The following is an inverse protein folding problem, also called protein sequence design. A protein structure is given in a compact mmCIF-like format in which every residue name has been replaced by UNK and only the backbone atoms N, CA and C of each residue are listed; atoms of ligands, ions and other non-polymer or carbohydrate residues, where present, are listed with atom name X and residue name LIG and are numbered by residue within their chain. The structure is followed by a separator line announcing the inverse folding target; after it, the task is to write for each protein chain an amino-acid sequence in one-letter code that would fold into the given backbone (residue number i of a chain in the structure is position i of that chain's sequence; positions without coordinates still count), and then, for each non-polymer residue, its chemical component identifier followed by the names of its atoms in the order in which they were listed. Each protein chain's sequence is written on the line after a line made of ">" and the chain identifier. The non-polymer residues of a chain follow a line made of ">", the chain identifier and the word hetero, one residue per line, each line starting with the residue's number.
data_IF_222560440755
#
_entry.id   IF_222560440755
#
_cell.length_a   1.000
_cell.length_b   1.000
_cell.length_c   1.000
_cell.angle_alpha   90.00
_cell.angle_beta   90.00
_cell.angle_gamma   90.00
#
_symmetry.space_group_name_H-M   'P 1'
#
loop_
_entity.id
_entity.type
_entity.pdbx_description
1 polymer ?
#
# COMPACT_ATOMS: atom_id res chain seq x y z
N UNK A 1 3.65 11.05 0.47
CA UNK A 1 4.56 10.27 -0.70
C UNK A 1 5.66 9.56 -0.34
N UNK A 2 6.34 9.96 0.57
CA UNK A 2 7.52 8.65 1.17
C UNK A 2 6.95 7.30 1.99
N UNK A 3 6.19 7.71 2.40
CA UNK A 3 4.63 6.50 3.06
C UNK A 3 4.26 5.63 2.19
N UNK A 4 3.95 6.32 0.73
CA UNK A 4 3.21 5.47 -0.69
C UNK A 4 4.50 5.26 -1.21
N UNK A 5 5.21 5.10 -1.64
CA UNK A 5 6.59 4.77 -2.09
C UNK A 5 7.29 3.33 -1.16
N UNK A 6 7.40 4.27 0.24
CA UNK A 6 7.68 2.77 1.02
C UNK A 6 6.71 1.43 1.08
N UNK A 7 5.00 1.85 1.21
CA UNK A 7 3.92 0.62 0.96
C UNK A 7 4.28 0.12 -0.40
N UNK A 8 4.26 0.57 -1.30
CA UNK A 8 4.55 0.18 -2.46
C UNK A 8 5.41 -0.83 -3.13
N UNK A 9 7.03 -0.53 -2.39
CA UNK A 9 8.10 -1.20 -2.20
C UNK A 9 7.86 -2.16 -1.88
N UNK A 10 7.12 -2.34 -0.92
CA UNK A 10 6.83 -3.50 0.76
C UNK A 10 5.98 -4.50 -0.40
N UNK A 11 5.32 -4.02 -1.05
CA UNK A 11 4.34 -4.82 -2.05
C UNK A 11 4.64 -5.84 -2.63
N UNK A 12 5.90 -5.12 -3.54
CA UNK A 12 6.29 -5.55 -4.89
C UNK A 12 7.37 -6.14 -4.18
N UNK A 13 8.17 -5.80 -3.59
CA UNK A 13 9.28 -6.41 -2.95
C UNK A 13 9.06 -8.19 -2.46
N UNK A 14 7.84 -7.74 -1.38
CA UNK A 14 7.69 -9.63 -0.55
C UNK A 14 6.98 -9.97 -1.69
N UNK A 15 5.79 -9.98 -2.30
CA UNK A 15 4.98 -10.69 -3.22
C UNK A 15 5.87 -10.84 -4.48
N UNK A 16 6.65 -10.49 -5.01
CA UNK A 16 7.87 -11.28 -5.75
C UNK A 16 8.97 -11.74 -5.59
N UNK A 17 8.97 -12.31 -4.06
CA UNK A 17 9.74 -13.54 -3.41
C UNK A 17 9.15 -14.59 -4.17
N UNK A 18 9.94 -15.93 -4.85
CA UNK A 18 10.24 -16.28 -5.08
C UNK A 18 9.46 -18.04 -3.88
N UNK A 19 8.19 -17.98 -4.12
CA UNK A 19 7.56 -19.20 -2.91
C UNK A 19 8.08 -20.34 -3.59
N UNK A 20 8.15 -20.77 -2.42
CA UNK A 20 8.79 -22.93 -2.44
C UNK A 20 8.26 -23.51 -3.96
N UNK A 21 8.71 -24.07 -3.94
CA UNK A 21 8.49 -24.71 -5.76
C UNK A 21 7.08 -25.93 -5.63
N UNK A 22 6.63 -25.92 -4.41
CA UNK A 22 5.47 -26.84 -4.13
C UNK A 22 4.29 -27.11 -4.77
N UNK A 23 3.93 -26.15 -5.31
CA UNK A 23 2.50 -26.00 -6.21
C UNK A 23 2.70 -25.02 -7.28
N UNK A 24 1.58 -25.40 -8.16
CA UNK A 24 1.63 -24.17 -9.51
C UNK A 24 1.14 -23.12 -9.29
N UNK A 25 2.14 -22.49 -7.93
CA UNK A 25 1.29 -20.80 -7.42
C UNK A 25 1.22 -20.01 -8.47
N UNK A 26 0.22 -19.08 -8.46
CA UNK A 26 0.31 -17.71 -9.01
C UNK A 26 1.51 -17.25 -9.74
N UNK A 27 1.42 -16.58 -11.02
CA UNK A 27 2.80 -15.56 -10.81
C UNK A 27 3.35 -14.50 -10.49
N UNK A 28 4.47 -14.10 -10.11
CA UNK A 28 4.52 -12.90 -9.11
C UNK A 28 3.76 -11.77 -9.46
N UNK A 29 3.53 -11.61 -10.78
CA UNK A 29 2.78 -10.85 -10.88
C UNK A 29 0.91 -11.03 -10.63
N UNK A 30 0.40 -11.73 -10.53
CA UNK A 30 -0.62 -12.04 -9.79
C UNK A 30 -0.52 -11.62 -8.48
N UNK A 31 0.44 -12.75 -7.70
CA UNK A 31 1.13 -12.21 -6.44
C UNK A 31 0.99 -10.72 -5.68
N UNK A 32 1.66 -10.04 -6.64
CA UNK A 32 1.66 -8.45 -6.83
C UNK A 32 0.36 -7.92 -6.26
N UNK A 33 -0.52 -8.25 -7.28
CA UNK A 33 -1.74 -7.54 -7.53
C UNK A 33 -2.46 -8.13 -6.24
N UNK A 34 -2.75 -9.15 -5.81
CA UNK A 34 -3.08 -9.87 -4.83
C UNK A 34 -2.64 -9.20 -3.27
N UNK A 35 -1.49 -8.83 -2.92
CA UNK A 35 -1.02 -8.10 -2.13
C UNK A 35 -1.09 -6.78 -2.13
N UNK A 36 -1.59 -6.22 -3.20
CA UNK A 36 -2.10 -4.39 -3.82
C UNK A 36 -3.53 -4.51 -3.22
N UNK A 37 -4.23 -5.44 -3.53
CA UNK A 37 -5.85 -6.03 -3.34
C UNK A 37 -5.71 -5.75 -1.94
N UNK A 38 -5.00 -7.00 -1.18
CA UNK A 38 -5.35 -7.17 0.63
C UNK A 38 -4.92 -5.96 1.30
N UNK A 39 -3.98 -5.29 0.77
CA UNK A 39 -3.37 -3.97 1.01
C UNK A 39 -4.29 -2.86 1.32
N UNK A 40 -5.13 -2.79 -0.04
CA UNK A 40 -6.21 -1.84 -0.10
C UNK A 40 -7.40 -1.84 1.10
N UNK A 41 -7.87 -3.00 0.92
CA UNK A 41 -9.15 -3.81 1.61
C UNK A 41 -8.60 -3.35 3.00
N UNK A 42 -7.30 -3.51 3.71
CA UNK A 42 -7.12 -3.52 4.95
C UNK A 42 -7.13 -2.11 5.31
N UNK A 43 -6.42 -1.29 4.21
CA UNK A 43 -7.03 0.12 4.68
C UNK A 43 -8.39 0.91 4.70
N UNK A 44 -9.14 0.09 3.69
CA UNK A 44 -10.07 0.60 3.66
C UNK A 44 -10.99 0.22 5.57
N UNK A 45 -11.22 -0.89 5.58
CA UNK A 45 -11.46 -2.20 6.78
C UNK A 45 -10.73 -0.86 7.61
N UNK A 46 -9.68 -0.84 7.89
CA UNK A 46 -9.18 -0.07 9.18
C UNK A 46 -9.67 1.33 9.15
N UNK A 47 -9.92 1.87 8.18
CA UNK A 47 -9.98 3.91 8.08
C UNK A 47 -11.34 3.80 8.39
N UNK A 48 -12.48 2.66 8.20
CA UNK A 48 -13.76 2.08 8.31
C UNK A 48 -14.28 2.23 9.68
N UNK A 49 -13.53 1.20 10.46
CA UNK A 49 -13.52 0.88 11.62
C UNK A 49 -12.99 2.28 12.99
N UNK A 50 -12.05 2.75 12.37
CA UNK A 50 -11.68 3.55 13.02
C UNK A 50 -12.64 4.96 12.63
N UNK A 51 -13.40 5.36 12.06
CA UNK A 51 -14.64 5.88 11.62
C UNK A 51 -15.90 6.08 12.62
N UNK A 52 -15.78 4.80 12.78
CA UNK A 52 -17.04 4.62 13.62
C UNK A 52 -16.44 4.65 15.15
N UNK A 53 -15.04 3.74 15.72
CA UNK A 53 -14.53 4.31 17.18
C UNK A 53 -14.46 5.58 17.37
N UNK A 54 -13.99 6.41 16.59
CA UNK A 54 -13.77 7.61 16.97
C UNK A 54 -15.39 8.41 17.25
N UNK A 55 -16.15 7.74 16.93
CA UNK A 55 -17.78 8.50 17.67
C UNK A 55 -17.52 7.98 19.22
N UNK A 56 -16.71 6.95 19.39
CA UNK A 56 -16.86 6.95 20.66
C UNK A 56 -16.09 7.79 21.58
N UNK A 57 -16.42 8.88 22.41
CA UNK A 57 -15.58 9.90 23.19
C UNK A 57 -15.20 9.02 24.11
N UNK A 58 -13.71 9.15 24.04
CA UNK A 58 -12.73 8.35 25.09
C UNK A 58 -12.72 9.16 25.58
N UNK A 59 -12.29 9.54 26.88
CA UNK A 59 -11.65 10.32 27.91
C UNK A 59 -10.06 10.18 27.65
N UNK A 60 -9.41 11.24 27.22
CA UNK A 60 -7.87 11.27 27.13
C UNK A 60 -7.20 12.60 25.95
N UNK A 61 -6.07 12.45 26.18
CA UNK A 61 -5.14 12.84 24.47
C UNK A 61 -5.47 12.74 23.47
N UNK A 62 -6.50 13.62 23.15
CA UNK A 62 -7.01 13.18 21.63
C UNK A 62 -6.13 12.42 20.63
N UNK A 63 -4.52 13.27 20.16
CA UNK A 63 -3.78 12.98 19.32
C UNK A 63 -2.96 11.31 19.94
N UNK A 64 -3.07 11.72 20.88
CA UNK A 64 -2.32 10.12 21.16
C UNK A 64 -3.13 8.71 20.89
N UNK A 65 -4.75 9.08 21.56
CA UNK A 65 -5.36 7.98 21.58
C UNK A 65 -6.16 7.51 19.70
N UNK A 66 -6.17 8.92 19.56
CA UNK A 66 -6.81 8.41 17.91
C UNK A 66 -5.07 7.42 17.16
N UNK A 67 -3.77 7.80 17.49
CA UNK A 67 -3.12 6.99 16.70
C UNK A 67 -2.91 5.76 17.39
N UNK A 68 -3.30 5.39 18.38
CA UNK A 68 -3.38 3.83 19.08
C UNK A 68 -4.35 3.51 18.81
N UNK A 69 -5.79 3.99 18.63
CA UNK A 69 -7.33 3.10 18.22
C UNK A 69 -6.71 2.85 16.62
N UNK A 70 -6.02 3.87 16.61
CA UNK A 70 -5.84 3.67 14.62
C UNK A 70 -4.73 2.60 14.55
N UNK A 71 -3.32 2.51 15.32
CA UNK A 71 -2.74 1.27 15.13
C UNK A 71 -3.60 -0.21 15.48
N UNK A 72 -4.32 -0.33 16.70
CA UNK A 72 -4.65 -1.42 16.92
C UNK A 72 -6.00 -1.81 15.84
N UNK A 73 -7.01 -0.51 15.12
CA UNK A 73 -7.33 -0.96 14.16
C UNK A 73 -6.96 -2.04 13.09
N UNK A 74 -5.38 -0.96 12.60
CA UNK A 74 -4.44 -1.59 11.15
C UNK A 74 -4.26 -2.84 11.90
N UNK A 75 -4.15 -3.29 13.13
CA UNK A 75 -3.43 -4.45 14.11
C UNK A 75 -4.67 -5.86 13.67
N UNK A 76 -5.83 -5.43 14.12
CA UNK A 76 -6.86 -6.39 14.13
C UNK A 76 -7.78 -6.61 13.01
N UNK A 77 -7.30 -5.69 11.89
CA UNK A 77 -7.84 -5.66 10.43
C UNK A 77 -6.74 -6.61 9.59
N UNK A 78 -5.66 -6.60 9.96
CA UNK A 78 -4.62 -7.37 9.16
C UNK A 78 -4.62 -8.71 10.12
N UNK A 79 -4.62 -8.89 11.22
CA UNK A 79 -5.19 -9.99 11.71
C UNK A 79 -6.49 -11.37 11.29
N UNK A 80 -7.36 -10.16 11.37
CA UNK A 80 -8.72 -10.87 10.73
C UNK A 80 -8.43 -10.72 9.04
N UNK A 81 -7.79 -10.19 8.02
CA UNK A 81 -7.61 -10.73 6.90
C UNK A 81 -6.74 -12.23 6.53
N UNK A 82 -5.30 -12.30 7.74
CA UNK A 82 -4.69 -13.34 7.23
C UNK A 82 -5.69 -14.57 7.27
N UNK A 83 -6.44 -14.25 8.85
CA UNK A 83 -7.00 -15.28 9.18
C UNK A 83 -8.43 -15.77 7.82
N UNK A 84 -8.76 -15.15 7.58
CA UNK A 84 -9.87 -15.13 6.37
C UNK A 84 -9.55 -15.73 5.27
N UNK A 85 -8.53 -15.12 4.84
CA UNK A 85 -7.52 -16.29 3.28
C UNK A 85 -6.71 -16.65 4.04
N UNK A 86 -6.65 -17.40 5.31
CA UNK A 86 -5.93 -18.88 5.74
C UNK A 86 -4.24 -18.73 5.49
N UNK A 87 -3.84 -17.64 5.59
CA UNK A 87 -2.63 -16.57 5.39
C UNK A 87 -1.52 -17.00 6.64
N UNK A 88 -0.52 -17.24 6.46
CA UNK A 88 0.50 -17.81 7.57
C UNK A 88 0.85 -16.22 8.59
N UNK A 89 1.11 -16.15 9.85
CA UNK A 89 1.00 -15.19 10.48
C UNK A 89 2.68 -14.34 10.10
N UNK A 90 3.44 -15.01 9.42
CA UNK A 90 4.62 -14.42 8.76
C UNK A 90 4.01 -13.13 7.82
N UNK A 91 2.84 -13.64 7.25
CA UNK A 91 2.44 -12.31 6.35
C UNK A 91 1.95 -10.69 7.27
N UNK A 92 1.34 -11.07 8.54
CA UNK A 92 1.04 -10.13 9.49
C UNK A 92 1.74 -9.20 9.26
N UNK A 93 3.00 -9.76 9.41
CA UNK A 93 4.32 -9.11 9.83
C UNK A 93 4.59 -7.48 8.55
N UNK A 94 4.08 -8.20 7.65
CA UNK A 94 4.12 -7.23 6.20
C UNK A 94 3.04 -6.65 6.06
N UNK A 95 1.85 -7.02 6.13
CA UNK A 95 0.71 -6.34 5.89
C UNK A 95 0.44 -5.35 7.14
N UNK A 96 0.67 -5.76 8.37
CA UNK A 96 0.80 -4.37 9.09
C UNK A 96 1.18 -3.28 9.28
N UNK A 97 2.65 -3.42 9.21
CA UNK A 97 3.28 -2.02 8.19
C UNK A 97 3.16 -1.69 7.27
N UNK A 98 2.26 -2.25 6.32
CA UNK A 98 1.97 -1.52 4.80
C UNK A 98 0.63 -0.73 5.13
N UNK A 99 -0.35 -1.59 5.80
CA UNK A 99 -1.61 -0.78 6.14
C UNK A 99 -0.90 0.61 7.51
N UNK A 100 -0.35 0.17 7.82
CA UNK A 100 0.09 1.79 8.72
C UNK A 100 0.76 2.71 7.89
N UNK A 101 1.62 2.53 6.91
CA UNK A 101 1.98 3.29 5.57
C UNK A 101 1.00 3.37 4.79
N UNK A 102 0.26 2.89 4.42
CA UNK A 102 -0.83 3.35 3.50
C UNK A 102 -1.56 4.24 4.22
N UNK A 103 -2.07 4.18 5.31
CA UNK A 103 -2.97 5.09 6.06
C UNK A 103 -2.35 6.32 6.47
N UNK A 104 -1.07 6.33 7.09
CA UNK A 104 -0.40 7.68 6.99
C UNK A 104 0.10 8.64 5.80
N UNK A 105 -0.21 8.03 4.67
CA UNK A 105 -0.45 8.94 3.28
C UNK A 105 -1.90 9.36 3.24
N UNK A 106 -2.66 8.96 3.99
CA UNK A 106 -4.38 9.80 4.21
C UNK A 106 -4.20 11.43 4.95
N UNK A 107 -4.95 12.16 4.26
CA UNK A 107 -4.79 13.25 5.62
C UNK A 107 -6.33 12.87 6.54
N UNK A 108 -5.22 13.72 7.27
CA UNK A 108 -6.06 13.18 8.79
C UNK A 108 -7.28 14.29 9.51
N UNK A 109 -8.23 14.50 7.78
CA UNK A 109 -9.58 15.22 8.19
C UNK A 109 -10.22 14.37 8.51
N UNK A 110 -10.75 13.72 9.41
CA UNK A 110 -11.60 12.61 9.82
C UNK A 110 -12.99 13.18 10.01
N UNK A 111 -14.17 12.77 9.89
CA UNK A 111 -15.42 12.87 9.69
C UNK A 111 -15.79 13.58 8.28
N UNK A 112 -15.09 13.64 7.02
CA UNK A 112 -15.78 14.17 5.54
C UNK A 112 -16.23 12.93 4.95
N UNK A 113 -17.13 13.24 4.23
CA UNK A 113 -17.52 11.73 3.16
C UNK A 113 -16.15 11.79 2.20
N UNK A 114 -15.80 12.86 1.85
CA UNK A 114 -14.37 13.41 1.29
C UNK A 114 -13.22 11.93 1.60
N UNK A 115 -13.57 11.98 3.01
CA UNK A 115 -12.90 10.68 3.96
C UNK A 115 -12.41 9.66 2.93
N UNK A 116 -13.63 8.91 3.04
CA UNK A 116 -13.42 7.62 2.14
C UNK A 116 -13.50 7.73 0.96
N UNK A 117 -13.67 8.56 -0.22
CA UNK A 117 -13.22 8.61 -1.20
C UNK A 117 -11.87 8.58 -1.55
N UNK A 118 -11.18 9.92 -0.65
CA UNK A 118 -9.70 9.25 -0.58
C UNK A 118 -8.99 8.09 -0.32
N UNK A 119 -9.56 7.33 0.48
CA UNK A 119 -9.21 6.53 1.33
C UNK A 119 -9.48 5.36 -0.24
N UNK A 120 -10.58 5.22 -0.72
CA UNK A 120 -10.66 4.45 -1.87
C UNK A 120 -9.62 4.84 -3.23
N UNK A 121 -9.46 6.25 -3.54
CA UNK A 121 -8.45 6.49 -4.44
C UNK A 121 -7.19 6.26 -4.14
N UNK A 122 -6.89 6.17 -2.83
CA UNK A 122 -5.32 6.06 -2.70
C UNK A 122 -5.16 4.24 -2.95
N UNK A 123 -6.66 3.58 -2.47
CA UNK A 123 -6.04 2.02 -2.37
C UNK A 123 -6.03 1.61 -4.31
N UNK A 124 -6.93 2.48 -4.82
CA UNK A 124 -6.50 2.23 -6.82
C UNK A 124 -6.00 2.43 -6.65
N UNK A 125 -4.69 3.31 -6.02
CA UNK A 125 -4.03 4.28 -7.16
C UNK A 125 -2.49 3.53 -6.11
N UNK A 126 -2.56 3.16 -4.87
CA UNK A 126 -1.63 1.52 -4.84
C UNK A 126 -1.83 0.61 -6.40
N UNK A 127 -2.85 0.37 -6.20
CA UNK A 127 -3.10 -0.93 -6.95
C UNK A 127 -2.48 -0.73 -8.35
N UNK A 128 -3.02 0.65 -9.29
CA UNK A 128 -2.17 0.94 -10.48
C UNK A 128 -0.89 0.89 -10.15
N UNK A 129 0.08 1.65 -9.49
CA UNK A 129 1.35 1.50 -9.73
C UNK A 129 1.83 0.05 -8.60
N UNK A 130 1.08 -0.51 -8.44
CA UNK A 130 1.78 -1.92 -8.19
C UNK A 130 1.58 -2.45 -9.79
N UNK A 131 0.75 -2.47 -10.45
CA UNK A 131 0.90 -3.07 -11.46
C UNK A 131 1.47 -2.82 -12.63
N UNK A 132 1.90 -0.95 -12.75
CA UNK A 132 2.88 -0.43 -13.35
C UNK A 132 4.39 -0.87 -13.14
N UNK A 133 5.19 -1.03 -11.92
CA UNK A 133 6.22 -1.31 -11.12
C UNK A 133 5.99 -2.56 -11.41
N UNK A 134 5.29 -3.93 -11.25
CA UNK A 134 5.82 -5.14 -11.43
C UNK A 134 6.08 -5.35 -12.66
N UNK A 135 5.17 -4.82 -13.86
CA UNK A 135 4.86 -5.32 -15.25
C UNK A 135 6.67 -4.31 -15.57
N UNK A 136 6.81 -3.89 -14.80
CA UNK A 136 8.58 -2.74 -15.54
C UNK A 136 9.89 -3.73 -15.05
N UNK A 137 9.29 -4.40 -13.78
CA UNK A 137 9.92 -5.70 -13.24
C UNK A 137 10.44 -6.67 -14.38
N UNK A 138 9.29 -7.27 -14.30
CA UNK A 138 9.07 -8.45 -15.56
C UNK A 138 9.78 -7.99 -16.67
N UNK A 139 9.64 -6.86 -17.47
CA UNK A 139 10.50 -6.76 -18.35
C UNK A 139 11.91 -6.08 -18.50
N UNK A 140 12.34 -6.02 -17.16
CA UNK A 140 13.80 -5.93 -17.21
C UNK A 140 14.56 -6.93 -16.78
N UNK A 141 13.55 -8.04 -16.54
CA UNK A 141 14.36 -8.65 -16.14
C UNK A 141 15.00 -9.76 -17.31
N UNK A 142 14.27 -9.39 -18.62
CA UNK A 142 14.56 -9.86 -20.22
C UNK A 142 15.40 -9.03 -20.61
N UNK A 143 15.76 -8.06 -20.54
CA UNK A 143 16.38 -6.81 -20.54
C UNK A 143 18.16 -6.88 -20.59
N UNK A 144 19.09 -7.17 -21.37
CA UNK A 144 20.47 -6.45 -21.13
C UNK A 144 20.97 -5.00 -20.54
N UNK A 145 20.83 -5.17 -19.24
CA UNK A 145 20.69 -4.30 -17.95
C UNK A 145 22.17 -4.29 -17.58
N UNK A 146 23.31 -3.18 -17.28
CA UNK A 146 24.26 -3.62 -16.58
C UNK A 146 23.89 -3.98 -15.26
N UNK A 147 24.74 -4.76 -14.44
CA UNK A 147 24.19 -5.22 -13.04
C UNK A 147 24.17 -4.12 -12.19
N UNK A 148 25.80 -2.89 -12.39
CA UNK A 148 25.37 -2.09 -11.52
C UNK A 148 24.03 -1.20 -11.77
N UNK A 149 23.15 -0.86 -12.56
CA UNK A 149 21.54 -0.54 -12.67
C UNK A 149 20.92 -1.58 -12.27
N UNK A 150 21.31 -2.30 -12.44
CA UNK A 150 19.81 -4.07 -12.15
C UNK A 150 19.81 -4.11 -10.14
N UNK A 151 18.62 -4.27 -9.62
CA UNK A 151 18.16 -4.23 -8.68
C UNK A 151 17.17 -2.59 -8.29
N UNK A 152 18.17 -2.65 -6.76
CA UNK A 152 17.14 -1.15 -6.17
C UNK A 152 17.56 -0.17 -6.94
N UNK A 153 18.64 0.21 -7.85
CA UNK A 153 19.04 1.56 -8.60
C UNK A 153 17.92 1.83 -9.52
N UNK A 154 17.44 0.58 -10.50
CA UNK A 154 16.20 0.23 -11.42
C UNK A 154 15.08 0.78 -10.79
N UNK A 155 14.31 0.06 -9.39
CA UNK A 155 13.24 0.22 -9.23
C UNK A 155 13.01 1.67 -8.52
N UNK A 156 14.19 2.50 -7.82
CA UNK A 156 14.22 3.70 -7.73
C UNK A 156 13.73 4.74 -8.95
N UNK A 157 14.47 4.27 -9.63
CA UNK A 157 14.41 5.06 -11.07
C UNK A 157 12.84 4.79 -11.41
N UNK A 158 12.61 3.74 -11.47
CA UNK A 158 10.69 3.17 -11.91
C UNK A 158 10.04 3.88 -11.02
N UNK A 159 10.17 4.00 -9.90
CA UNK A 159 8.92 4.50 -8.87
C UNK A 159 9.46 6.03 -9.27
N UNK A 160 10.38 7.06 -9.43
CA UNK A 160 10.87 8.44 -9.58
C UNK A 160 9.66 8.53 -10.80
N UNK A 161 9.99 7.76 -12.18
CA UNK A 161 9.18 7.80 -13.20
C UNK A 161 7.81 7.89 -13.15
N UNK A 162 7.46 7.16 -12.14
CA UNK A 162 5.92 6.50 -11.86
C UNK A 162 5.52 8.00 -11.21
N UNK A 163 6.41 8.26 -10.13
CA UNK A 163 5.92 10.06 -9.55
C UNK A 163 5.62 11.44 -10.86
N UNK A 164 7.05 11.16 -11.38
CA UNK A 164 7.20 12.17 -12.25
C UNK A 164 5.52 12.53 -13.10
N UNK A 165 5.19 11.14 -14.06
CA UNK A 165 4.37 10.82 -14.93
C UNK A 165 3.39 11.38 -13.96
N UNK A 166 3.03 10.98 -12.69
CA UNK A 166 1.32 11.52 -11.98
C UNK A 166 1.91 13.02 -11.38
N UNK A 167 2.82 13.21 -11.13
CA UNK A 167 3.14 14.88 -10.85
C UNK A 167 1.98 15.80 -12.21
N UNK A 168 2.41 14.99 -13.23
CA UNK A 168 1.78 15.63 -14.62
C UNK A 168 0.47 16.12 -14.43
N UNK A 169 0.04 15.08 -14.01
CA UNK A 169 -1.63 15.00 -13.52
C UNK A 169 -2.14 16.42 -12.70
N UNK A 170 -1.06 16.12 -11.68
CA UNK A 170 -1.15 17.19 -11.02
C UNK A 170 -1.37 18.90 -11.77
N UNK A 171 -0.12 18.88 -12.33
CA UNK A 171 -0.12 20.34 -13.26
C UNK A 171 -1.40 20.43 -14.02
N UNK A 172 -1.23 19.46 -14.55
CA UNK A 172 -2.70 20.08 -15.86
C UNK A 172 -4.11 19.86 -15.40
N UNK A 173 -4.91 19.06 -14.17
CA UNK A 173 -5.74 18.83 -13.92
C UNK A 173 -5.75 19.84 -12.49
N UNK A 174 -4.95 20.10 -11.49
CA UNK A 174 -5.26 21.46 -10.36
C UNK A 174 -4.62 22.13 -10.71
N UNK A 175 -3.84 22.53 -12.00
CA UNK A 175 -2.97 23.74 -12.37
C UNK A 175 -2.11 24.19 -11.48
N UNK A 176 -1.42 23.26 -10.03
CA UNK A 176 -0.45 23.47 -9.58
C UNK A 176 0.66 22.63 -9.53
N UNK A 177 1.72 23.24 -10.33
CA UNK A 177 2.92 22.97 -10.05
C UNK A 177 3.73 22.92 -8.74
N UNK A 178 3.77 21.54 -7.94
CA UNK A 178 4.08 21.43 -6.24
C UNK A 178 3.16 21.79 -5.60
#
# INVERSE_FOLDING_TARGET
>A
MCCFFGSLWLVTHYYQQPANLKHPEPTPFNRSLWGAVVAGLSVVLSSSLFFFLQKLTLPGNASVMLFLLFLLGSCLISGLLCFLFKRSLSEIRFLLPLTVLLDLTLPHTFGTTSYFIQVAAVSLFLFFCSVFLTGIEERTQDAPIPALLQGIPLRLLALFLIWLSLSFFQGVFYGQLF
#
